data_IF_779470561727
#
_entry.id   IF_779470561727
#
_cell.length_a   1.000
_cell.length_b   1.000
_cell.length_c   1.000
_cell.angle_alpha   90.00
_cell.angle_beta   90.00
_cell.angle_gamma   90.00
#
_symmetry.space_group_name_H-M   'P 1'
#
loop_
_entity.id
_entity.type
_entity.pdbx_description
1 polymer ?
#
# COMPACT_ATOMS: atom_id res chain seq x y z
N UNK A 1 -4.85 9.01 14.12
CA UNK A 1 -3.31 9.59 13.42
C UNK A 1 -2.52 8.63 12.87
N UNK A 2 -1.91 8.21 13.57
CA UNK A 2 -0.90 7.46 13.80
C UNK A 2 -0.29 7.01 12.40
N UNK A 3 -1.57 5.79 12.56
CA UNK A 3 -1.52 4.77 11.29
C UNK A 3 -1.37 5.80 9.39
N UNK A 4 -2.10 7.09 9.42
CA UNK A 4 -2.05 7.70 8.29
C UNK A 4 -0.61 8.18 8.28
N UNK A 5 0.16 8.30 9.58
CA UNK A 5 1.67 9.05 9.19
C UNK A 5 2.51 7.84 8.56
N UNK A 6 2.07 6.89 8.76
CA UNK A 6 3.01 5.58 8.61
C UNK A 6 2.41 5.07 6.78
N UNK A 7 1.75 5.60 6.47
CA UNK A 7 0.77 5.14 5.32
C UNK A 7 1.44 6.13 4.35
N UNK A 8 1.47 7.66 4.76
CA UNK A 8 2.16 8.69 3.93
C UNK A 8 3.82 8.49 4.26
N UNK A 9 4.70 8.35 5.07
CA UNK A 9 5.77 7.75 4.96
C UNK A 9 6.32 6.47 3.76
N UNK A 10 5.45 5.43 4.24
CA UNK A 10 5.62 4.00 3.12
C UNK A 10 5.30 4.89 2.01
N UNK A 11 4.77 5.85 1.02
CA UNK A 11 4.03 6.31 -0.10
C UNK A 11 5.43 7.41 -0.19
N UNK A 12 5.92 8.15 0.85
CA UNK A 12 7.04 9.26 0.47
C UNK A 12 8.28 8.21 0.24
N UNK A 13 8.27 6.78 0.65
CA UNK A 13 9.72 6.76 0.95
C UNK A 13 9.48 5.32 -0.71
N UNK A 14 8.47 5.00 -1.16
CA UNK A 14 7.96 4.50 -2.75
C UNK A 14 8.17 5.30 -3.67
N UNK A 15 8.01 6.39 -3.72
CA UNK A 15 8.09 7.39 -4.39
C UNK A 15 9.74 8.12 -4.78
N UNK A 16 10.42 8.01 -3.21
CA UNK A 16 11.79 8.53 -3.56
C UNK A 16 12.31 7.77 -4.44
N UNK A 17 12.26 6.14 -3.95
CA UNK A 17 13.17 5.08 -4.73
C UNK A 17 12.51 4.64 -6.45
N UNK A 18 11.21 5.19 -6.35
CA UNK A 18 10.85 5.39 -7.79
C UNK A 18 11.76 6.84 -8.48
N UNK A 19 11.70 7.49 -7.77
CA UNK A 19 12.65 8.90 -8.65
C UNK A 19 14.29 8.70 -8.47
N UNK A 20 14.62 7.34 -7.72
CA UNK A 20 16.51 7.09 -8.33
C UNK A 20 16.14 6.36 -9.11
N UNK A 21 15.06 5.43 -9.61
CA UNK A 21 15.27 4.71 -10.51
C UNK A 21 14.99 5.04 -11.76
N UNK A 22 14.20 6.78 -12.28
CA UNK A 22 14.04 7.03 -12.82
C UNK A 22 15.46 8.04 -13.51
N UNK A 23 16.17 8.83 -12.32
CA UNK A 23 17.43 9.57 -12.27
C UNK A 23 18.25 8.28 -13.07
N UNK A 24 18.47 6.71 -12.28
CA UNK A 24 19.58 6.24 -12.88
C UNK A 24 18.95 5.96 -14.32
N UNK A 25 17.84 5.57 -14.97
CA UNK A 25 17.78 5.62 -15.81
C UNK A 25 18.05 6.63 -16.85
N UNK A 26 17.77 7.71 -16.60
CA UNK A 26 18.17 8.71 -17.52
C UNK A 26 19.82 9.26 -17.32
N UNK A 27 20.35 8.64 -16.74
CA UNK A 27 21.60 9.09 -16.43
C UNK A 27 22.43 8.04 -17.44
N UNK A 28 21.81 7.31 -17.55
CA UNK A 28 22.14 5.71 -18.42
C UNK A 28 21.59 5.76 -19.66
N UNK A 29 20.76 6.84 -20.08
CA UNK A 29 19.92 6.56 -21.42
C UNK A 29 20.93 6.78 -22.66
N UNK A 30 22.11 7.07 -22.76
CA UNK A 30 23.02 7.19 -23.67
C UNK A 30 23.76 5.94 -23.58
N UNK A 31 23.88 5.25 -22.69
CA UNK A 31 25.20 4.15 -22.65
C UNK A 31 23.98 2.99 -23.47
N UNK A 32 25.02 2.71 -24.48
CA UNK A 32 24.82 1.53 -25.27
C UNK A 32 24.55 0.34 -24.74
N UNK A 33 23.37 -0.58 -25.24
CA UNK A 33 23.14 -1.62 -24.23
C UNK A 33 22.30 -1.61 -23.17
N UNK A 34 22.03 -0.51 -22.69
CA UNK A 34 21.27 -0.29 -21.33
C UNK A 34 20.00 -0.54 -21.10
N UNK A 35 19.51 -1.10 -20.17
CA UNK A 35 17.87 -1.99 -19.79
C UNK A 35 17.33 -0.87 -18.74
N UNK A 36 16.67 -0.15 -19.02
CA UNK A 36 15.54 0.77 -18.15
C UNK A 36 14.96 0.19 -17.19
N UNK A 37 15.62 0.57 -15.77
CA UNK A 37 14.94 -0.19 -14.81
C UNK A 37 13.11 0.69 -14.22
N UNK A 38 12.35 -0.62 -13.99
CA UNK A 38 10.99 0.01 -13.82
C UNK A 38 10.88 -0.60 -12.00
N UNK A 39 10.61 0.21 -11.50
CA UNK A 39 10.28 -0.02 -9.87
C UNK A 39 8.80 -0.28 -10.07
N UNK A 40 8.38 -1.58 -9.80
CA UNK A 40 7.21 -2.33 -9.13
C UNK A 40 6.79 -1.65 -7.65
N UNK A 41 5.81 -1.11 -7.82
CA UNK A 41 5.00 -0.44 -6.30
C UNK A 41 3.87 -1.42 -6.11
N UNK A 42 4.22 -1.59 -5.14
CA UNK A 42 2.73 -2.82 -4.46
C UNK A 42 2.49 -2.21 -2.86
N UNK A 43 0.61 -2.31 -3.06
CA UNK A 43 0.52 -1.78 -1.66
C UNK A 43 0.59 -3.03 -1.06
N UNK A 44 0.88 -3.10 0.63
CA UNK A 44 0.73 -4.26 1.28
C UNK A 44 -0.94 -4.54 1.56
N UNK A 45 -1.04 -6.23 1.77
CA UNK A 45 -2.47 -6.47 2.08
C UNK A 45 -3.42 -5.84 2.61
N UNK A 46 -4.38 -5.78 2.47
CA UNK A 46 -5.63 -4.90 3.04
C UNK A 46 -5.98 -5.86 4.23
N UNK A 47 -6.20 -5.61 5.47
CA UNK A 47 -6.74 -5.87 6.69
C UNK A 47 -8.25 -5.69 6.67
N UNK A 48 -9.16 -6.65 7.00
CA UNK A 48 -10.42 -6.68 6.99
C UNK A 48 -11.22 -5.98 8.53
N UNK A 49 -11.57 -4.96 8.65
CA UNK A 49 -11.71 -4.66 10.09
C UNK A 49 -13.55 -4.66 9.94
N UNK A 50 -13.41 -5.33 11.10
CA UNK A 50 -14.72 -5.55 11.92
C UNK A 50 -15.18 -4.62 13.01
N UNK A 51 -16.56 -3.79 12.71
CA UNK A 51 -17.14 -3.30 14.17
C UNK A 51 -16.96 -4.00 15.31
N UNK A 52 -15.90 -4.15 16.58
CA UNK A 52 -16.28 -4.94 17.80
C UNK A 52 -17.29 -3.76 19.03
N UNK A 53 -18.61 -3.97 18.40
CA UNK A 53 -19.52 -3.46 18.96
C UNK A 53 -21.15 -4.58 19.77
N UNK A 54 -21.11 -3.86 21.06
CA UNK A 54 -22.07 -4.63 21.72
C UNK A 54 -23.85 -3.52 21.16
N UNK A 55 -24.66 -4.10 20.22
CA UNK A 55 -26.35 -3.89 20.20
C UNK A 55 -27.30 -3.86 20.96
N UNK A 56 -27.22 -2.89 21.91
CA UNK A 56 -28.22 -3.07 23.13
C UNK A 56 -29.70 -2.89 22.35
N UNK A 57 -30.61 -4.16 22.26
CA UNK A 57 -31.87 -4.05 21.98
C UNK A 57 -32.99 -3.58 23.07
N UNK A 58 -33.06 -2.62 23.11
CA UNK A 58 -34.41 -1.84 24.30
C UNK A 58 -35.63 -3.48 24.19
N UNK A 59 -35.60 -4.18 24.75
CA UNK A 59 -36.58 -5.34 25.08
C UNK A 59 -36.97 -5.45 26.48
N UNK A 60 -38.01 -5.42 27.00
CA UNK A 60 -38.58 -6.14 28.61
C UNK A 60 -37.05 -6.81 29.05
N UNK A 61 -36.85 -7.47 28.78
CA UNK A 61 -35.11 -7.78 29.33
C UNK A 61 -34.21 -7.15 28.62
N UNK A 62 -33.20 -6.89 28.89
CA UNK A 62 -31.63 -6.47 28.43
C UNK A 62 -31.35 -7.33 27.79
N UNK A 63 -30.90 -7.64 26.33
CA UNK A 63 -30.29 -8.94 26.09
C UNK A 63 -29.27 -8.09 25.40
N UNK A 64 -27.62 -8.86 25.34
CA UNK A 64 -26.30 -8.02 24.64
C UNK A 64 -25.91 -8.80 23.42
N UNK A 65 -26.20 -8.71 22.14
CA UNK A 65 -26.11 -9.34 21.29
C UNK A 65 -24.55 -9.08 20.56
N UNK A 66 -23.35 -10.02 20.71
CA UNK A 66 -22.07 -8.95 19.91
C UNK A 66 -22.42 -8.99 19.14
N UNK A 67 -22.17 -7.88 18.13
CA UNK A 67 -22.44 -7.53 16.22
C UNK A 67 -21.11 -7.39 15.95
N UNK A 68 -20.89 -7.97 15.07
CA UNK A 68 -19.82 -8.22 14.49
C UNK A 68 -20.31 -7.69 12.78
N UNK A 69 -20.42 -6.14 12.58
CA UNK A 69 -20.53 -5.75 11.23
C UNK A 69 -19.17 -5.69 10.57
N UNK A 70 -18.98 -6.14 9.05
CA UNK A 70 -17.83 -5.97 8.28
C UNK A 70 -17.79 -4.34 8.49
N UNK A 71 -16.70 -3.39 8.56
CA UNK A 71 -16.79 -1.63 8.33
C UNK A 71 -15.79 -2.08 6.76
N UNK A 72 -15.34 -2.82 6.26
CA UNK A 72 -14.50 -2.61 5.17
C UNK A 72 -12.97 -2.98 5.34
N UNK A 73 -12.01 -2.87 4.02
CA UNK A 73 -10.59 -3.37 3.90
C UNK A 73 -10.25 -2.02 4.19
N UNK A 74 -9.05 -2.18 4.71
CA UNK A 74 -7.81 -0.63 4.81
C UNK A 74 -6.75 -1.27 4.63
N UNK A 75 -5.85 -0.33 3.76
CA UNK A 75 -4.73 -0.18 2.96
C UNK A 75 -3.79 -0.28 4.42
N UNK A 76 -2.49 -0.63 4.60
CA UNK A 76 -1.61 -0.28 5.37
C UNK A 76 -0.57 0.15 4.97
N UNK A 77 -0.21 0.63 3.82
CA UNK A 77 0.64 1.38 2.88
C UNK A 77 1.49 0.61 1.52
N UNK A 78 2.55 1.22 1.10
CA UNK A 78 2.73 0.98 -0.29
C UNK A 78 4.26 0.55 -0.32
N UNK A 79 4.92 -0.04 -0.73
CA UNK A 79 6.45 -0.73 -0.95
C UNK A 79 7.02 -1.05 -2.37
N UNK A 80 8.36 -0.28 -2.33
CA UNK A 80 8.55 -0.85 -3.39
C UNK A 80 9.07 -2.34 -4.01
N UNK A 81 8.15 -3.48 -4.49
CA UNK A 81 9.05 -4.96 -4.30
C UNK A 81 10.18 -4.89 -5.03
N UNK A 82 11.15 -4.40 -6.30
CA UNK A 82 11.30 -4.89 -6.85
C UNK A 82 11.70 -3.81 -7.99
N UNK A 83 12.97 -3.65 -8.53
CA UNK A 83 13.11 -2.97 -9.69
C UNK A 83 13.86 -4.01 -11.06
N UNK A 84 12.65 -4.52 -12.04
CA UNK A 84 12.86 -4.85 -13.28
C UNK A 84 13.53 -4.04 -14.16
N UNK A 85 14.30 -4.70 -14.75
CA UNK A 85 15.27 -4.53 -16.05
C UNK A 85 13.74 -4.51 -17.23
N UNK A 86 13.98 -3.57 -17.97
CA UNK A 86 12.90 -3.75 -19.15
C UNK A 86 13.80 -4.53 -20.30
N UNK A 87 13.28 -5.93 -21.05
CA UNK A 87 14.00 -6.17 -22.20
C UNK A 87 13.47 -5.67 -23.03
N UNK A 88 12.62 -5.09 -22.96
CA UNK A 88 12.18 -4.39 -24.64
C UNK A 88 13.38 -4.42 -25.57
N UNK A 89 12.89 -4.27 -26.38
CA UNK A 89 14.24 -3.86 -27.96
C UNK A 89 13.87 -2.73 -28.48
N UNK A 90 15.05 -1.95 -28.49
CA UNK A 90 15.36 -0.71 -28.86
C UNK A 90 16.63 -0.47 -29.04
#
# INVERSE_FOLDING_TARGET
MLRGFYTAASGMQAQQRRQEALSNNLANAQTPGFKQDQAAIRAFPELLINQVGKKNIPTTRPFSVPTQQPIGSINTGVYVQETISDHQQG
#
